data_IF_968654683955
#
_entry.id   IF_968654683955
#
_cell.length_a   1.000
_cell.length_b   1.000
_cell.length_c   1.000
_cell.angle_alpha   90.00
_cell.angle_beta   90.00
_cell.angle_gamma   90.00
#
_symmetry.space_group_name_H-M   'P 1'
#
loop_
_entity.id
_entity.type
_entity.pdbx_description
1 polymer ?
#
# COMPACT_ATOMS: atom_id res chain seq x y z
N UNK A 1 17.69 9.52 -26.72
CA UNK A 1 16.51 8.16 -26.72
C UNK A 1 17.41 6.76 -26.56
N UNK A 2 18.54 6.34 -26.04
CA UNK A 2 18.96 5.25 -26.01
C UNK A 2 18.56 5.05 -24.06
N UNK A 3 18.31 5.76 -23.34
CA UNK A 3 17.79 5.69 -21.56
C UNK A 3 16.60 5.24 -21.19
N UNK A 4 15.42 5.43 -22.42
CA UNK A 4 14.28 5.06 -22.13
C UNK A 4 13.39 3.75 -22.19
N UNK A 5 14.41 2.86 -23.29
CA UNK A 5 14.58 1.86 -23.38
C UNK A 5 15.37 0.81 -22.57
N UNK A 6 15.67 1.03 -21.65
CA UNK A 6 16.84 0.26 -20.72
C UNK A 6 15.54 0.06 -19.25
N UNK A 7 14.88 1.52 -19.03
CA UNK A 7 14.23 1.27 -17.83
C UNK A 7 12.54 1.30 -17.96
N UNK A 8 12.24 0.32 -18.99
CA UNK A 8 11.28 -0.64 -19.35
C UNK A 8 11.13 -2.35 -18.88
N UNK A 9 12.82 -2.25 -18.88
CA UNK A 9 13.17 -3.88 -18.50
C UNK A 9 12.96 -3.74 -17.28
N UNK A 10 13.21 -2.81 -15.70
CA UNK A 10 13.91 -3.12 -14.72
C UNK A 10 12.05 -3.47 -14.00
N UNK A 11 10.99 -3.43 -14.83
CA UNK A 11 9.84 -3.54 -14.39
C UNK A 11 9.04 -4.60 -13.79
N UNK A 12 10.35 -6.00 -14.43
CA UNK A 12 9.61 -6.73 -13.79
C UNK A 12 10.26 -7.55 -12.48
N UNK A 13 9.51 -6.87 -11.25
CA UNK A 13 9.75 -7.61 -10.65
C UNK A 13 8.31 -8.51 -10.06
N UNK A 14 8.79 -9.89 -10.31
CA UNK A 14 7.50 -10.82 -10.06
C UNK A 14 6.64 -10.45 -9.36
N UNK A 15 5.43 -10.27 -9.38
CA UNK A 15 4.64 -9.86 -8.03
C UNK A 15 3.66 -11.80 -8.26
N UNK A 16 4.86 -12.43 -7.52
CA UNK A 16 4.48 -13.84 -6.37
C UNK A 16 4.92 -13.84 -5.23
N UNK A 17 4.18 -14.13 -4.49
CA UNK A 17 4.38 -14.33 -2.94
C UNK A 17 5.36 -15.88 -3.26
N UNK A 18 6.52 -15.10 -3.40
CA UNK A 18 7.59 -16.12 -3.00
C UNK A 18 7.63 -17.04 -2.22
N UNK A 19 7.55 -18.07 -1.80
CA UNK A 19 7.91 -19.30 -0.80
C UNK A 19 9.80 -19.03 -0.92
N UNK A 20 9.90 -19.04 0.55
CA UNK A 20 11.35 -18.34 0.84
C UNK A 20 12.49 -18.41 0.16
N UNK A 21 12.54 -19.59 -0.65
CA UNK A 21 13.60 -19.43 -1.46
C UNK A 21 14.32 -18.77 -2.69
N UNK A 22 13.33 -18.15 -3.11
CA UNK A 22 13.58 -17.09 -4.11
C UNK A 22 14.50 -15.81 -3.73
N UNK A 23 13.84 -15.46 -2.72
CA UNK A 23 14.45 -13.92 -1.82
C UNK A 23 15.70 -14.63 -1.70
N UNK A 24 15.63 -15.85 -0.81
CA UNK A 24 17.04 -16.23 -0.54
C UNK A 24 18.17 -16.22 -1.12
N UNK A 25 17.99 -16.38 -2.81
CA UNK A 25 18.67 -16.72 -3.88
C UNK A 25 19.10 -15.43 -4.35
N UNK A 26 18.43 -14.42 -4.33
CA UNK A 26 17.98 -13.06 -4.65
C UNK A 26 19.41 -12.51 -4.00
N UNK A 27 19.33 -13.02 -2.66
CA UNK A 27 19.99 -12.11 -1.79
C UNK A 27 21.71 -12.70 -1.91
N UNK A 28 21.33 -14.15 -1.99
CA UNK A 28 22.88 -14.62 -2.14
C UNK A 28 23.28 -14.21 -3.41
N UNK A 29 23.17 -14.38 -4.82
CA UNK A 29 23.11 -14.37 -6.61
C UNK A 29 23.85 -12.42 -6.12
N UNK A 30 23.19 -11.34 -5.32
CA UNK A 30 23.01 -10.31 -5.19
C UNK A 30 24.64 -10.48 -4.20
N UNK A 31 24.75 -10.89 -3.34
CA UNK A 31 26.10 -11.14 -2.07
C UNK A 31 27.23 -11.33 -2.97
N UNK A 32 26.92 -12.43 -4.28
CA UNK A 32 28.57 -12.90 -5.36
C UNK A 32 28.76 -11.95 -5.94
N UNK A 33 27.86 -10.90 -6.75
CA UNK A 33 28.33 -10.80 -7.69
C UNK A 33 28.36 -8.57 -7.65
N UNK A 34 28.62 -8.52 -6.47
CA UNK A 34 28.94 -6.77 -6.74
C UNK A 34 30.45 -6.35 -6.13
N UNK A 35 30.87 -5.26 -7.26
CA UNK A 35 32.34 -4.75 -7.02
C UNK A 35 33.69 -5.76 -7.94
N UNK A 36 33.22 -6.92 -9.02
CA UNK A 36 33.92 -7.59 -9.11
C UNK A 36 34.63 -6.08 -10.10
N UNK A 37 34.67 -5.93 -10.77
CA UNK A 37 35.21 -4.82 -11.75
C UNK A 37 36.04 -3.78 -11.23
N UNK A 38 35.48 -3.27 -9.65
CA UNK A 38 36.02 -2.23 -8.83
C UNK A 38 37.13 -3.14 -8.07
N UNK A 39 37.04 -4.60 -7.85
CA UNK A 39 37.92 -5.69 -7.26
C UNK A 39 39.53 -5.41 -7.98
N UNK A 40 39.08 -5.99 -9.40
CA UNK A 40 39.84 -5.73 -10.92
C UNK A 40 40.52 -5.13 -10.66
N UNK A 41 40.04 -3.59 -10.75
CA UNK A 41 41.17 -2.18 -11.20
C UNK A 41 41.95 -1.83 -9.77
N UNK A 42 41.41 -2.41 -8.87
CA UNK A 42 42.22 -2.40 -7.00
C UNK A 42 43.61 -3.53 -7.71
N UNK A 43 43.10 -4.63 -8.31
CA UNK A 43 44.29 -5.15 -8.30
C UNK A 43 45.42 -4.79 -8.82
N UNK A 44 44.61 -4.39 -10.12
CA UNK A 44 45.71 -3.74 -11.58
C UNK A 44 46.34 -3.18 -10.76
N UNK A 45 45.68 -1.86 -10.11
CA UNK A 45 46.73 -0.92 -9.44
C UNK A 45 47.22 -1.35 -8.19
N UNK A 46 47.11 -2.58 -7.09
CA UNK A 46 48.22 -3.39 -6.20
C UNK A 46 48.98 -3.79 -6.49
N UNK A 47 49.05 -4.81 -8.21
CA UNK A 47 50.06 -5.54 -8.71
C UNK A 47 51.73 -5.21 -8.78
N UNK A 48 52.04 -3.81 -8.38
CA UNK A 48 53.41 -3.01 -9.11
C UNK A 48 54.37 -3.43 -9.27
N UNK A 49 55.13 -3.33 -9.56
CA UNK A 49 56.94 -2.73 -9.64
C UNK A 49 56.52 -1.41 -9.75
N UNK A 50 57.86 -0.74 -8.75
CA UNK A 50 57.72 0.87 -8.41
C UNK A 50 58.07 1.64 -9.63
N UNK A 51 58.58 1.21 -10.75
CA UNK A 51 59.28 2.41 -11.93
C UNK A 51 58.03 1.77 -12.80
N UNK A 52 57.36 1.77 -13.24
CA UNK A 52 56.34 1.08 -14.45
C UNK A 52 54.92 1.93 -14.55
N UNK A 53 54.40 3.16 -14.73
CA UNK A 53 53.40 3.38 -15.32
C UNK A 53 52.20 2.43 -16.06
N UNK A 54 51.55 1.52 -16.01
CA UNK A 54 50.12 1.21 -17.21
C UNK A 54 49.49 2.12 -17.11
N UNK A 55 49.03 2.07 -17.99
CA UNK A 55 47.80 2.70 -18.85
C UNK A 55 46.56 2.57 -17.51
N UNK A 56 45.70 3.83 -18.03
CA UNK A 56 44.89 3.39 -17.11
C UNK A 56 43.84 2.86 -17.83
N UNK A 57 42.52 1.61 -17.22
CA UNK A 57 42.05 0.81 -17.92
C UNK A 57 40.39 2.04 -17.62
N UNK A 58 40.21 2.95 -18.38
CA UNK A 58 39.23 3.75 -18.58
C UNK A 58 38.26 3.09 -19.03
N UNK A 59 38.17 2.17 -19.76
CA UNK A 59 36.41 0.58 -19.76
C UNK A 59 36.29 0.17 -18.25
N UNK A 60 37.32 -0.61 -17.72
CA UNK A 60 36.67 -0.74 -16.42
C UNK A 60 36.33 0.21 -15.52
N UNK A 61 36.65 0.93 -15.61
CA UNK A 61 36.42 2.37 -14.75
C UNK A 61 35.38 2.82 -14.91
N UNK A 62 34.61 3.13 -16.21
CA UNK A 62 33.44 3.59 -17.01
C UNK A 62 32.33 2.60 -16.05
N UNK A 63 32.82 1.32 -16.28
CA UNK A 63 31.93 0.43 -16.08
C UNK A 63 31.17 0.06 -14.86
N UNK A 64 32.80 0.14 -13.84
CA UNK A 64 32.51 0.36 -12.77
C UNK A 64 31.16 1.21 -12.12
N UNK A 65 31.66 2.61 -12.56
CA UNK A 65 30.43 3.66 -12.18
C UNK A 65 29.21 3.64 -12.82
N UNK A 66 28.81 2.70 -14.06
CA UNK A 66 27.86 2.26 -14.54
C UNK A 66 27.22 1.52 -14.02
N UNK A 67 28.08 0.34 -13.09
CA UNK A 67 27.77 -0.14 -12.09
C UNK A 67 26.79 -0.10 -10.69
N UNK A 68 27.81 1.13 -10.30
CA UNK A 68 27.16 1.92 -8.57
C UNK A 68 25.89 2.80 -9.28
N UNK A 69 25.74 3.44 -10.44
CA UNK A 69 24.49 4.18 -10.85
C UNK A 69 23.15 3.34 -11.03
N UNK A 70 23.33 2.27 -11.23
CA UNK A 70 22.40 1.29 -11.65
C UNK A 70 21.64 0.37 -10.40
N UNK A 71 23.00 0.06 -9.59
CA UNK A 71 22.52 -0.40 -8.03
C UNK A 71 21.78 1.30 -7.24
N UNK A 72 22.19 1.90 -7.65
CA UNK A 72 21.77 3.19 -6.74
C UNK A 72 20.01 3.58 -7.26
N UNK A 73 19.95 3.62 -8.26
CA UNK A 73 18.23 3.48 -9.08
C UNK A 73 17.77 2.44 -8.63
N UNK A 74 18.28 1.14 -8.78
CA UNK A 74 17.48 0.06 -8.30
C UNK A 74 17.09 -0.03 -6.78
N UNK A 75 17.96 0.30 -6.01
CA UNK A 75 17.68 0.93 -4.41
C UNK A 75 16.69 1.82 -4.11
N UNK A 76 16.71 2.68 -4.88
CA UNK A 76 15.59 3.76 -4.67
C UNK A 76 14.46 3.39 -5.20
N UNK A 77 14.32 2.29 -6.25
CA UNK A 77 13.08 1.91 -6.95
C UNK A 77 12.04 0.96 -5.66
N UNK A 78 13.09 -0.08 -4.93
CA UNK A 78 12.97 -0.58 -4.00
C UNK A 78 12.12 0.25 -2.95
N UNK A 79 12.95 0.93 -2.61
CA UNK A 79 13.13 1.65 -1.32
C UNK A 79 11.22 2.30 -1.74
N UNK A 80 11.05 2.77 -2.76
CA UNK A 80 9.73 3.88 -3.21
C UNK A 80 8.56 2.46 -3.34
N UNK A 81 8.81 1.49 -3.54
CA UNK A 81 8.15 0.00 -3.73
C UNK A 81 7.24 -0.15 -2.64
N UNK A 82 8.67 -0.54 -1.55
CA UNK A 82 8.55 -1.31 -0.07
C UNK A 82 7.34 0.01 0.47
N UNK A 83 7.70 1.56 0.23
CA UNK A 83 6.85 2.95 0.98
C UNK A 83 5.33 2.24 0.27
N UNK A 84 5.17 2.39 -1.00
CA UNK A 84 4.34 2.58 -1.85
C UNK A 84 3.06 1.58 -1.12
N UNK A 85 3.39 0.25 -0.51
CA UNK A 85 3.07 -0.90 0.04
C UNK A 85 2.40 -0.43 1.04
N UNK A 86 3.25 0.17 1.89
CA UNK A 86 2.53 0.07 3.34
C UNK A 86 1.50 1.31 2.96
N UNK A 87 2.21 2.37 2.48
CA UNK A 87 1.06 3.47 1.74
C UNK A 87 -0.66 3.60 1.53
N UNK A 88 -0.70 2.27 0.60
CA UNK A 88 -1.85 1.69 0.49
C UNK A 88 -2.69 0.74 1.45
N UNK A 89 -1.73 -0.03 2.24
CA UNK A 89 -1.97 -0.91 3.93
C UNK A 89 -2.93 0.75 4.61
N UNK A 90 -2.50 2.08 4.94
CA UNK A 90 -2.93 2.71 5.48
C UNK A 90 -4.05 2.50 4.79
N UNK A 91 -4.46 2.93 4.02
CA UNK A 91 -6.31 3.45 3.07
C UNK A 91 -7.11 2.45 3.98
N UNK A 92 -7.00 1.30 3.58
CA UNK A 92 -7.63 0.44 4.10
C UNK A 92 -7.34 0.11 5.68
N UNK A 93 -6.73 0.39 6.26
CA UNK A 93 -7.01 0.10 8.01
C UNK A 93 -7.58 1.64 8.44
N UNK A 94 -6.97 2.92 7.47
CA UNK A 94 -7.34 4.37 8.68
C UNK A 94 -7.97 4.93 7.94
N UNK A 95 -8.60 4.26 6.57
CA UNK A 95 -9.75 5.19 5.64
C UNK A 95 -8.54 6.31 4.86
N UNK A 96 -9.50 7.08 4.26
CA UNK A 96 -9.12 8.13 3.13
C UNK A 96 -8.52 9.40 3.75
N UNK A 97 -8.97 9.20 4.84
CA UNK A 97 -8.37 10.70 5.47
C UNK A 97 -7.07 9.98 6.80
N UNK A 98 -6.23 10.77 6.92
CA UNK A 98 -5.10 9.97 7.52
C UNK A 98 -4.78 11.47 8.68
N UNK A 99 -4.43 10.43 9.99
CA UNK A 99 -3.86 11.39 11.01
C UNK A 99 -2.83 12.44 10.62
N UNK A 100 -2.55 13.34 11.16
CA UNK A 100 -1.63 14.39 10.82
C UNK A 100 -0.11 13.83 11.27
N UNK A 101 0.02 13.16 12.08
CA UNK A 101 1.43 12.36 12.48
C UNK A 101 1.76 11.57 11.82
N UNK A 102 0.61 11.06 10.80
CA UNK A 102 0.60 10.57 9.58
C UNK A 102 1.09 10.95 8.29
N UNK A 103 0.55 11.94 8.38
CA UNK A 103 0.94 13.17 7.22
C UNK A 103 2.29 13.97 7.33
N UNK A 104 2.71 14.09 8.59
CA UNK A 104 3.93 14.61 8.77
C UNK A 104 5.31 13.96 8.17
N UNK A 105 4.95 12.36 8.25
CA UNK A 105 6.11 11.31 7.97
C UNK A 105 5.91 10.93 6.32
N UNK A 106 5.21 11.79 5.34
CA UNK A 106 4.81 11.46 4.21
C UNK A 106 5.68 12.50 3.58
N UNK A 107 6.76 11.99 2.36
CA UNK A 107 7.15 13.10 1.34
C UNK A 107 5.54 13.85 0.48
N UNK A 108 5.97 14.76 -0.36
CA UNK A 108 5.22 15.24 -1.26
C UNK A 108 4.19 14.25 -1.98
N UNK A 109 5.30 13.33 -3.21
CA UNK A 109 4.84 12.74 -4.30
C UNK A 109 4.25 11.60 -3.53
N UNK A 110 4.53 11.15 -2.41
CA UNK A 110 3.56 10.31 -1.45
C UNK A 110 2.24 10.54 -0.62
N UNK A 111 2.09 11.60 -0.72
CA UNK A 111 0.75 12.19 -0.07
C UNK A 111 0.27 12.59 -1.69
N UNK A 112 0.43 12.95 -2.87
CA UNK A 112 -0.17 12.59 -3.84
C UNK A 112 -0.29 11.55 -4.24
N UNK A 113 0.47 10.49 -4.41
CA UNK A 113 0.25 9.32 -4.54
C UNK A 113 -1.23 8.50 -3.95
N UNK A 114 -0.70 8.70 -2.26
CA UNK A 114 -1.95 8.16 -1.42
C UNK A 114 -3.50 9.17 -2.12
N UNK A 115 -3.53 10.29 -2.26
CA UNK A 115 -4.53 10.73 -2.69
C UNK A 115 -5.02 10.15 -4.22
N UNK A 116 -4.06 9.89 -4.95
CA UNK A 116 -4.40 9.36 -6.48
C UNK A 116 -4.98 8.27 -5.88
N UNK A 117 -4.21 7.13 -5.34
CA UNK A 117 -5.05 5.83 -4.59
C UNK A 117 -5.88 5.67 -4.12
N UNK A 118 -6.66 7.01 -3.12
CA UNK A 118 -7.93 6.79 -2.61
C UNK A 118 -8.89 7.64 -3.25
N UNK A 119 -8.50 8.08 -4.46
CA UNK A 119 -9.49 8.37 -5.40
C UNK A 119 -9.81 7.27 -6.74
N UNK A 120 -8.64 6.67 -6.94
CA UNK A 120 -8.66 5.54 -7.59
C UNK A 120 -9.94 4.58 -7.02
N UNK A 121 -9.75 3.50 -5.91
CA UNK A 121 -10.12 3.24 -5.19
C UNK A 121 -11.70 3.54 -5.02
N UNK A 122 -11.88 4.66 -4.51
CA UNK A 122 -13.49 5.58 -4.70
C UNK A 122 -14.38 5.28 -5.78
N UNK A 123 -13.27 5.61 -6.86
CA UNK A 123 -14.29 5.08 -8.70
C UNK A 123 -14.50 4.32 -8.54
N UNK A 124 -13.85 3.23 -8.19
CA UNK A 124 -14.02 1.49 -8.51
C UNK A 124 -15.20 1.10 -7.45
N UNK A 125 -15.73 1.77 -5.94
CA UNK A 125 -16.38 1.31 -4.98
C UNK A 125 -17.90 2.20 -6.19
N UNK A 126 -17.18 3.04 -6.46
CA UNK A 126 -18.61 3.90 -7.10
C UNK A 126 -18.99 3.12 -8.17
N UNK A 127 -18.23 2.30 -9.55
CA UNK A 127 -18.63 1.94 -10.07
C UNK A 127 -19.27 0.46 -10.51
N UNK A 128 -19.08 -0.38 -8.94
CA UNK A 128 -19.35 -1.28 -8.58
C UNK A 128 -20.93 -1.50 -7.37
N UNK A 129 -20.72 -0.22 -7.14
CA UNK A 129 -22.23 0.06 -5.83
C UNK A 129 -21.48 -0.84 -4.70
N UNK A 130 -20.49 -1.11 -4.50
CA UNK A 130 -19.85 -1.80 -3.26
C UNK A 130 -18.99 -0.81 -2.63
N UNK A 131 -19.27 -0.65 -1.55
CA UNK A 131 -18.36 -0.71 -0.33
C UNK A 131 -17.15 -1.96 0.18
N UNK A 132 -16.09 -1.53 0.03
CA UNK A 132 -15.18 -2.62 -0.26
C UNK A 132 -14.13 -2.76 1.36
N UNK A 133 -14.86 -1.19 1.67
CA UNK A 133 -13.94 -0.92 2.89
C UNK A 133 -14.18 -1.44 4.56
N UNK A 134 -15.63 -1.94 3.84
CA UNK A 134 -16.85 -2.71 5.07
C UNK A 134 -16.08 -4.41 5.56
N UNK A 135 -16.32 -4.35 6.84
CA UNK A 135 -15.79 -6.14 7.24
C UNK A 135 -16.14 -6.95 7.00
N UNK A 136 -14.94 -7.81 6.43
CA UNK A 136 -15.19 -9.11 5.56
C UNK A 136 -15.57 -9.94 6.83
N UNK A 137 -15.59 -10.09 8.06
CA UNK A 137 -16.00 -10.63 9.10
C UNK A 137 -17.86 -10.84 9.16
N UNK A 138 -18.67 -12.00 8.41
CA UNK A 138 -19.90 -11.85 8.64
C UNK A 138 -20.83 -11.69 9.97
N UNK A 139 -21.30 -10.97 9.90
CA UNK A 139 -22.22 -10.32 11.47
C UNK A 139 -22.23 -11.47 12.29
N UNK A 140 -22.13 -12.24 13.15
CA UNK A 140 -22.79 -13.29 14.10
C UNK A 140 -24.16 -13.23 13.94
N UNK A 141 -24.95 -12.38 14.01
CA UNK A 141 -26.41 -12.33 13.96
C UNK A 141 -26.77 -11.51 13.21
N UNK A 142 -27.61 -11.67 11.76
CA UNK A 142 -27.49 -10.77 10.90
C UNK A 142 -28.93 -9.39 11.07
N UNK A 143 -29.51 -10.00 12.39
CA UNK A 143 -30.76 -9.12 12.97
C UNK A 143 -29.74 -8.64 13.90
N UNK A 144 -29.99 -7.12 14.78
CA UNK A 144 -29.50 -6.58 15.88
C UNK A 144 -31.21 -5.99 16.70
N UNK A 145 -31.22 -5.84 18.01
CA UNK A 145 -32.23 -5.16 18.76
C UNK A 145 -31.96 -3.60 18.60
N UNK A 146 -32.64 -3.09 18.32
CA UNK A 146 -32.24 -1.57 18.79
C UNK A 146 -33.13 -0.90 19.30
N UNK A 147 -32.78 0.08 20.27
CA UNK A 147 -34.03 0.93 20.80
C UNK A 147 -34.07 2.39 20.04
N UNK A 148 -35.13 3.06 19.67
CA UNK A 148 -35.36 4.60 19.19
C UNK A 148 -35.04 5.25 20.00
N UNK A 149 -34.26 6.59 20.00
CA UNK A 149 -34.14 7.24 20.90
C UNK A 149 -34.89 8.99 20.41
N UNK A 150 -35.45 8.93 19.67
CA UNK A 150 -35.93 9.96 19.21
C UNK A 150 -37.02 9.59 18.20
N UNK A 151 -38.07 10.33 18.32
CA UNK A 151 -39.91 10.32 17.36
C UNK A 151 -39.16 10.15 15.84
N UNK A 152 -38.46 9.30 15.37
CA UNK A 152 -37.88 9.03 13.39
C UNK A 152 -39.26 8.90 12.78
N UNK A 153 -40.02 9.80 12.03
CA UNK A 153 -41.38 9.92 12.12
C UNK A 153 -41.90 8.51 11.07
N UNK A 154 -43.21 8.28 10.91
CA UNK A 154 -43.38 7.10 10.92
C UNK A 154 -43.56 6.48 9.51
N UNK A 155 -42.43 6.76 8.72
CA UNK A 155 -42.42 6.05 7.13
C UNK A 155 -40.84 6.05 6.99
N UNK A 156 -40.15 5.20 7.94
CA UNK A 156 -38.69 4.75 7.25
C UNK A 156 -39.35 3.66 7.19
N UNK A 157 -38.38 2.99 5.63
CA UNK A 157 -38.34 1.84 4.89
C UNK A 157 -37.44 0.88 5.05
N UNK A 158 -37.53 0.14 6.69
CA UNK A 158 -36.23 -0.37 6.82
C UNK A 158 -36.55 -2.16 6.14
N UNK A 159 -36.15 -2.02 4.68
CA UNK A 159 -35.94 -3.06 4.13
C UNK A 159 -37.56 -3.25 3.56
N UNK A 160 -38.33 -4.19 3.42
CA UNK A 160 -39.88 -4.34 3.10
C UNK A 160 -40.90 -4.28 3.81
N UNK A 161 -40.43 -3.58 5.26
CA UNK A 161 -41.77 -3.50 6.16
C UNK A 161 -41.49 -2.06 7.00
N UNK A 162 -42.72 -1.43 6.44
CA UNK A 162 -42.83 0.09 7.68
C UNK A 162 -42.85 0.07 9.18
N UNK A 163 -42.27 0.75 10.03
CA UNK A 163 -41.63 0.20 11.12
C UNK A 163 -42.35 1.81 11.91
N UNK A 164 -43.61 1.21 13.07
CA UNK A 164 -44.16 2.80 13.45
C UNK A 164 -42.27 3.02 14.91
N UNK A 165 -41.32 3.98 14.22
CA UNK A 165 -40.54 4.82 15.37
C UNK A 165 -41.28 5.24 16.09
N UNK A 166 -41.51 4.61 17.10
CA UNK A 166 -41.74 5.53 18.52
C UNK A 166 -40.49 5.88 19.40
N UNK A 167 -40.35 7.08 20.05
CA UNK A 167 -39.55 7.16 21.27
C UNK A 167 -39.55 5.93 21.96
N UNK A 168 -38.31 5.45 22.23
CA UNK A 168 -37.91 4.14 23.33
C UNK A 168 -38.66 3.04 23.02
N UNK A 169 -39.09 2.88 21.54
CA UNK A 169 -39.67 1.19 21.19
C UNK A 169 -38.16 0.70 20.67
N UNK A 170 -38.46 -0.47 20.77
CA UNK A 170 -37.39 -1.41 20.85
C UNK A 170 -37.94 -2.18 19.17
N UNK A 171 -36.96 -2.44 18.21
CA UNK A 171 -37.09 -3.07 17.01
C UNK A 171 -36.22 -4.03 16.88
N UNK A 172 -36.48 -4.85 16.20
CA UNK A 172 -35.36 -6.00 15.48
C UNK A 172 -35.32 -5.87 14.06
N UNK A 173 -34.03 -5.45 13.49
CA UNK A 173 -34.01 -4.55 12.35
C UNK A 173 -32.35 -5.27 12.21
N UNK A 174 -32.28 -5.67 10.86
CA UNK A 174 -31.52 -5.66 10.53
C UNK A 174 -29.65 -4.94 10.50
N UNK A 175 -28.72 -5.54 10.65
CA UNK A 175 -27.56 -4.62 11.26
C UNK A 175 -27.19 -3.49 10.00
N UNK A 176 -27.26 -3.64 9.02
CA UNK A 176 -26.95 -3.46 7.71
C UNK A 176 -27.84 -1.88 7.76
N UNK A 177 -29.05 -2.09 8.16
CA UNK A 177 -30.16 -0.89 8.24
C UNK A 177 -30.06 0.35 9.41
N UNK A 178 -29.52 -1.08 10.12
CA UNK A 178 -29.03 0.33 11.37
C UNK A 178 -28.30 0.98 11.75
N UNK A 179 -27.03 0.78 11.08
CA UNK A 179 -25.85 1.29 11.34
C UNK A 179 -25.89 2.92 11.09
N UNK A 180 -26.72 3.16 9.96
CA UNK A 180 -26.86 4.39 9.85
C UNK A 180 -27.51 5.23 10.98
N UNK A 181 -28.21 4.89 11.20
CA UNK A 181 -29.40 5.44 12.04
C UNK A 181 -28.14 5.41 14.00
N UNK A 182 -27.62 4.60 14.05
CA UNK A 182 -26.80 4.56 15.33
C UNK A 182 -25.81 4.88 15.16
N UNK A 183 -25.04 5.11 14.05
CA UNK A 183 -24.27 6.41 13.94
C UNK A 183 -24.19 7.71 13.85
N UNK A 184 -25.36 8.17 13.47
CA UNK A 184 -26.13 9.16 13.75
C UNK A 184 -26.64 9.80 15.20
N UNK A 185 -26.94 8.96 16.10
CA UNK A 185 -27.23 8.65 17.57
C UNK A 185 -28.74 8.97 17.75
N UNK A 186 -29.57 8.19 16.76
CA UNK A 186 -30.78 7.94 16.13
C UNK A 186 -31.27 6.92 16.96
N UNK A 187 -30.22 6.03 17.14
CA UNK A 187 -30.98 4.44 17.67
C UNK A 187 -29.74 4.19 18.47
N UNK A 188 -29.95 3.15 19.31
CA UNK A 188 -28.69 2.82 20.53
C UNK A 188 -29.25 0.84 20.17
N UNK A 189 -28.02 0.19 20.22
CA UNK A 189 -28.02 -1.08 20.52
C UNK A 189 -28.61 -1.70 21.35
N UNK A 190 -29.83 -2.08 21.66
CA UNK A 190 -30.19 -2.71 22.79
C UNK A 190 -29.93 -4.34 23.39
N UNK A 191 -28.48 -4.37 23.81
CA UNK A 191 -28.29 -5.75 24.22
C UNK A 191 -28.94 -6.09 25.55
N UNK A 192 -30.24 -6.25 25.73
CA UNK A 192 -30.87 -7.27 26.89
C UNK A 192 -29.95 -8.26 28.01
#
# INVERSE_FOLDING_TARGET
>A
DSSASQISEIALFPRSRCSGGFWEYWIQLVKKMYGKNASKLLRELTSRESDNLQAFSSDTFDQVITECDNHHLMLQSLIRYNRAEIIQSLRWKIGPKLPEEIQEKLNFSEKEYFKNHSAAIESYMAELDLDLTVDMVPPKDPYIQVRVLDDIGDNLSLGSHSFSLTKNSVHSVRRTDAEQYISQGLMEEFLG
#
